data_IF_774666344086
#
_entry.id   IF_774666344086
#
_cell.length_a   1.000
_cell.length_b   1.000
_cell.length_c   1.000
_cell.angle_alpha   90.00
_cell.angle_beta   90.00
_cell.angle_gamma   90.00
#
_symmetry.space_group_name_H-M   'P 1'
#
loop_
_entity.id
_entity.type
_entity.pdbx_description
1 polymer ?
#
# COMPACT_ATOMS: atom_id res chain seq x y z
N UNK A 1 -4.83 17.23 -30.75
CA UNK A 1 -3.42 17.73 -29.38
C UNK A 1 -3.71 16.38 -28.62
N UNK A 2 -2.64 15.47 -28.91
CA UNK A 2 -2.66 14.69 -27.93
C UNK A 2 -1.95 14.90 -26.25
N UNK A 3 -2.45 15.26 -25.43
CA UNK A 3 -1.48 15.30 -24.21
C UNK A 3 -0.64 14.11 -24.16
N UNK A 4 1.09 15.20 -24.24
CA UNK A 4 2.03 14.24 -23.29
C UNK A 4 1.61 13.44 -22.47
N UNK A 5 1.13 12.72 -21.93
CA UNK A 5 0.91 11.98 -20.53
C UNK A 5 2.67 11.43 -20.11
N UNK A 6 3.36 12.33 -19.06
CA UNK A 6 4.43 12.29 -18.88
C UNK A 6 4.32 10.82 -18.01
N UNK A 7 4.91 10.22 -18.33
CA UNK A 7 4.38 8.63 -18.03
C UNK A 7 5.70 8.81 -16.93
N UNK A 8 5.38 8.40 -15.83
CA UNK A 8 5.98 8.21 -14.36
C UNK A 8 7.47 7.53 -14.24
N UNK A 9 8.59 8.30 -14.21
CA UNK A 9 10.08 7.39 -13.90
C UNK A 9 10.13 6.61 -12.72
N UNK A 10 9.19 5.37 -12.62
CA UNK A 10 9.09 4.51 -11.58
C UNK A 10 10.23 3.75 -11.77
N UNK A 11 11.66 3.98 -12.34
CA UNK A 11 12.32 3.28 -13.11
C UNK A 11 13.37 2.52 -11.70
N UNK A 12 13.04 3.23 -10.43
CA UNK A 12 13.25 3.28 -9.57
C UNK A 12 13.68 2.05 -7.64
N UNK A 13 12.31 1.29 -8.09
CA UNK A 13 11.72 0.03 -7.57
C UNK A 13 13.03 -0.71 -8.09
N UNK A 14 13.96 -1.26 -7.26
CA UNK A 14 14.31 -2.76 -7.77
C UNK A 14 13.01 -3.55 -7.39
N UNK A 15 12.52 -3.90 -8.35
CA UNK A 15 11.65 -5.77 -9.17
C UNK A 15 12.66 -5.21 -10.34
N UNK A 16 13.85 -6.41 -10.67
CA UNK A 16 14.76 -6.47 -11.77
C UNK A 16 13.88 -6.97 -13.02
N UNK A 17 12.35 -7.57 -12.81
CA UNK A 17 11.98 -8.11 -13.40
C UNK A 17 10.67 -6.82 -13.97
N UNK A 18 10.47 -6.23 -13.74
CA UNK A 18 9.57 -4.88 -13.60
C UNK A 18 10.14 -3.28 -14.40
N UNK A 19 11.21 -3.50 -13.48
CA UNK A 19 12.06 -2.03 -14.00
C UNK A 19 12.74 -2.55 -15.26
N UNK A 20 13.17 -3.91 -16.03
CA UNK A 20 13.24 -3.99 -16.93
C UNK A 20 12.20 -3.82 -17.71
N UNK A 21 10.84 -4.33 -17.30
CA UNK A 21 9.63 -4.44 -18.12
C UNK A 21 9.29 -3.20 -18.62
N UNK A 22 9.19 -2.02 -17.96
CA UNK A 22 9.02 -0.60 -17.71
C UNK A 22 9.93 -0.16 -18.67
N UNK A 23 11.27 0.02 -18.46
CA UNK A 23 12.34 0.04 -19.47
C UNK A 23 12.03 -0.33 -20.87
N UNK A 24 12.15 -1.44 -20.53
CA UNK A 24 11.52 -2.04 -22.32
C UNK A 24 10.52 -1.41 -22.64
N UNK A 25 9.43 -1.53 -21.94
CA UNK A 25 8.02 -1.31 -22.68
C UNK A 25 8.38 0.69 -23.42
N UNK A 26 8.44 1.25 -22.69
CA UNK A 26 9.13 3.01 -22.72
C UNK A 26 10.29 2.54 -23.94
N UNK A 27 11.18 1.87 -24.26
CA UNK A 27 12.32 1.55 -24.91
C UNK A 27 11.38 1.55 -26.17
N UNK A 28 10.34 0.47 -26.40
CA UNK A 28 10.03 -0.48 -27.67
C UNK A 28 8.66 0.66 -28.17
N UNK A 29 8.09 1.51 -27.27
CA UNK A 29 6.68 2.30 -27.32
C UNK A 29 5.77 1.57 -26.51
N UNK A 30 5.68 0.43 -26.14
CA UNK A 30 4.83 -0.13 -25.91
C UNK A 30 3.86 0.34 -24.60
N UNK A 31 3.40 1.54 -24.85
CA UNK A 31 2.16 2.53 -23.84
C UNK A 31 1.59 1.36 -22.90
N UNK A 32 0.90 0.30 -23.57
CA UNK A 32 0.21 -0.81 -23.41
C UNK A 32 0.72 -1.75 -22.53
N UNK A 33 1.75 -2.57 -22.37
CA UNK A 33 2.57 -2.75 -21.10
C UNK A 33 3.35 -1.94 -20.32
N UNK A 34 3.29 -1.04 -20.36
CA UNK A 34 3.81 -0.04 -19.54
C UNK A 34 2.79 0.17 -18.32
N UNK A 35 1.68 0.43 -18.86
CA UNK A 35 0.16 0.50 -18.08
C UNK A 35 -0.13 -0.33 -17.17
N UNK A 36 -0.15 -1.58 -18.09
CA UNK A 36 -0.40 -2.75 -17.02
C UNK A 36 0.63 -3.21 -16.19
N UNK A 37 1.86 -3.21 -16.52
CA UNK A 37 3.40 -3.35 -15.36
C UNK A 37 2.95 -2.26 -14.15
N UNK A 38 2.18 -0.80 -14.26
CA UNK A 38 2.32 0.06 -13.14
C UNK A 38 0.66 -0.26 -12.81
N UNK A 39 -0.19 -1.03 -13.19
CA UNK A 39 -1.50 -1.53 -12.35
C UNK A 39 -1.29 -2.53 -11.38
N UNK A 40 0.09 -3.17 -12.14
CA UNK A 40 0.37 -4.23 -11.44
C UNK A 40 1.03 -4.41 -9.87
N UNK A 41 1.70 -2.96 -10.37
CA UNK A 41 2.75 -2.37 -8.97
C UNK A 41 1.43 -2.35 -7.96
N UNK A 42 0.53 -1.47 -8.44
CA UNK A 42 -0.27 -0.63 -7.88
C UNK A 42 -1.04 -1.13 -7.20
N UNK A 43 -1.58 -2.67 -7.87
CA UNK A 43 -2.25 -3.22 -7.10
C UNK A 43 -1.66 -4.48 -5.67
N UNK A 44 -0.17 -4.51 -6.16
CA UNK A 44 0.43 -5.17 -5.21
C UNK A 44 1.21 -4.09 -4.35
N UNK A 45 0.75 -3.03 -3.83
CA UNK A 45 1.89 -2.42 -3.29
C UNK A 45 2.02 -2.81 -1.85
N UNK A 46 1.33 -3.69 -1.28
CA UNK A 46 1.25 -3.83 0.43
C UNK A 46 2.83 -4.61 0.09
N UNK A 47 3.31 -5.26 -0.88
CA UNK A 47 4.76 -5.99 -1.50
C UNK A 47 5.73 -5.28 -1.66
N UNK A 48 5.46 -4.24 -3.04
CA UNK A 48 6.27 -3.21 -3.37
C UNK A 48 7.01 -2.63 -1.93
N UNK A 49 6.15 -1.95 -0.69
CA UNK A 49 6.76 -1.19 0.11
C UNK A 49 7.69 -2.19 1.31
N UNK A 50 7.89 -2.99 0.94
CA UNK A 50 8.79 -4.11 1.92
C UNK A 50 10.08 -4.66 1.01
N UNK A 51 9.97 -4.00 -0.37
CA UNK A 51 11.17 -4.10 -1.06
C UNK A 51 12.36 -3.23 -1.28
N UNK A 52 13.61 -3.61 -1.28
CA UNK A 52 14.75 -2.76 -1.17
C UNK A 52 14.79 -1.71 -2.34
N UNK A 53 13.83 -1.90 -3.07
CA UNK A 53 13.55 -1.12 -4.48
C UNK A 53 12.61 0.57 -4.19
N UNK A 54 12.04 -0.01 -3.32
CA UNK A 54 10.62 0.92 -2.65
C UNK A 54 11.79 1.79 -1.62
N UNK A 55 12.98 1.22 -0.89
CA UNK A 55 13.65 2.48 0.06
C UNK A 55 14.57 3.12 -0.61
N UNK A 56 15.06 2.81 -1.90
CA UNK A 56 15.75 3.34 -2.97
C UNK A 56 15.41 4.47 -3.56
N UNK A 57 13.96 4.42 -3.78
CA UNK A 57 13.29 5.90 -4.29
C UNK A 57 13.53 7.63 -4.63
N UNK A 58 13.86 7.47 -5.62
CA UNK A 58 14.28 9.47 -5.22
C UNK A 58 13.00 9.97 -4.81
N UNK A 59 13.06 11.33 -4.35
CA UNK A 59 11.96 11.63 -3.25
C UNK A 59 10.97 12.25 -4.69
N UNK A 60 11.35 13.07 -5.72
CA UNK A 60 10.46 12.93 -6.78
C UNK A 60 9.65 11.95 -7.33
N UNK A 61 10.38 10.94 -7.09
CA UNK A 61 9.32 9.50 -7.56
C UNK A 61 8.74 9.25 -6.43
N UNK A 62 8.88 9.10 -4.99
CA UNK A 62 8.19 9.15 -3.70
C UNK A 62 7.18 9.65 -4.09
N UNK A 63 7.32 11.03 -3.85
CA UNK A 63 5.99 12.13 -3.96
C UNK A 63 5.41 11.75 -5.33
N UNK A 64 5.50 11.39 -6.62
CA UNK A 64 4.40 10.92 -7.85
C UNK A 64 3.98 9.98 -7.01
N UNK A 65 4.82 8.63 -6.51
CA UNK A 65 4.23 7.48 -6.53
C UNK A 65 2.72 7.77 -5.14
N UNK A 66 3.33 8.71 -4.51
CA UNK A 66 2.21 8.59 -3.31
C UNK A 66 1.30 9.46 -2.84
N UNK A 67 1.57 10.08 -4.43
CA UNK A 67 0.33 11.06 -4.57
C UNK A 67 -0.48 10.44 -5.57
N UNK A 68 -0.82 8.89 -5.37
CA UNK A 68 -1.71 8.34 -7.02
C UNK A 68 -2.89 7.74 -6.02
N UNK A 69 -3.79 8.12 -6.20
CA UNK A 69 -4.98 7.70 -5.95
C UNK A 69 -5.53 6.14 -5.90
N UNK A 70 -4.52 5.47 -6.72
CA UNK A 70 -4.78 4.07 -7.46
C UNK A 70 -4.05 3.19 -6.75
N UNK A 71 -3.43 3.21 -5.57
CA UNK A 71 -2.67 2.65 -4.47
C UNK A 71 -3.44 1.78 -3.99
N UNK A 72 -3.59 0.28 -4.15
CA UNK A 72 -4.25 -0.46 -3.41
C UNK A 72 -3.47 -1.09 -1.97
N UNK A 73 -3.48 -0.45 -0.98
CA UNK A 73 -3.07 -0.52 0.40
C UNK A 73 -3.30 0.17 1.28
N UNK A 74 -3.97 0.10 2.48
CA UNK A 74 -3.95 1.24 3.66
C UNK A 74 -3.43 1.78 3.69
N UNK A 75 -3.76 2.94 4.59
CA UNK A 75 -2.69 4.53 4.54
C UNK A 75 -2.24 4.15 5.48
N UNK A 76 -2.49 3.16 6.52
CA UNK A 76 -0.95 2.18 7.60
C UNK A 76 -0.01 1.61 6.73
N UNK A 77 -0.40 0.94 6.12
CA UNK A 77 1.22 0.64 5.39
C UNK A 77 1.61 1.43 4.73
N UNK A 78 1.16 2.53 3.95
CA UNK A 78 1.58 3.80 3.12
C UNK A 78 2.42 4.37 4.16
N UNK A 79 1.97 4.85 5.11
CA UNK A 79 2.83 5.64 6.23
C UNK A 79 4.13 4.79 6.78
N UNK A 80 3.46 3.82 6.71
CA UNK A 80 5.07 3.34 7.51
C UNK A 80 6.00 2.55 6.40
N UNK A 81 5.40 2.74 5.33
CA UNK A 81 6.76 2.46 4.18
C UNK A 81 7.39 4.01 3.99
N UNK A 82 6.75 4.74 3.72
CA UNK A 82 7.31 6.05 4.11
C UNK A 82 8.25 6.61 5.18
N UNK A 83 8.08 6.32 6.30
CA UNK A 83 8.78 5.92 7.66
C UNK A 83 9.63 5.50 7.22
N UNK A 84 10.07 4.41 7.44
CA UNK A 84 11.15 3.45 6.54
C UNK A 84 12.08 4.07 5.61
N UNK A 85 11.11 4.60 4.52
CA UNK A 85 12.37 5.22 3.48
C UNK A 85 12.73 6.25 3.55
N UNK A 86 12.07 7.35 4.63
CA UNK A 86 12.87 8.58 5.50
C UNK A 86 14.13 7.82 6.24
N UNK A 87 14.33 6.88 7.08
CA UNK A 87 15.14 5.91 7.77
C UNK A 87 15.98 5.91 7.19
N UNK A 88 15.70 5.30 6.26
CA UNK A 88 16.74 4.64 5.50
C UNK A 88 17.71 5.66 4.49
N UNK A 89 16.85 6.36 3.70
CA UNK A 89 17.67 7.89 3.58
C UNK A 89 18.40 8.61 4.22
N UNK A 90 17.87 8.65 5.70
CA UNK A 90 18.67 9.05 6.66
C UNK A 90 19.73 8.77 6.68
N UNK A 91 20.20 7.24 6.78
CA UNK A 91 21.27 6.21 7.21
C UNK A 91 22.12 6.75 6.36
N UNK A 92 21.26 6.07 5.11
CA UNK A 92 22.45 6.74 3.86
C UNK A 92 23.26 7.77 3.34
N UNK A 93 22.69 8.75 4.32
CA UNK A 93 23.00 10.25 4.10
C UNK A 93 24.31 10.40 5.33
N UNK A 94 24.17 9.27 6.25
CA UNK A 94 25.11 9.16 7.19
C UNK A 94 24.26 10.38 8.53
N UNK A 95 23.20 10.93 8.65
CA UNK A 95 22.49 11.62 9.36
C UNK A 95 22.18 11.14 10.24
N UNK A 96 21.92 11.51 11.77
CA UNK A 96 21.44 10.78 13.02
C UNK A 96 19.92 10.83 12.11
N UNK A 97 19.24 9.84 12.60
CA UNK A 97 17.74 9.25 12.15
C UNK A 97 17.52 10.23 13.51
N UNK A 98 17.12 11.53 13.23
CA UNK A 98 16.00 12.36 14.04
C UNK A 98 14.37 12.18 13.48
N UNK A 99 13.58 13.18 14.41
CA UNK A 99 12.39 13.07 13.74
C UNK A 99 12.39 14.45 12.82
N UNK A 100 13.55 15.07 12.87
CA UNK A 100 13.26 16.58 12.08
C UNK A 100 14.50 16.22 10.88
N UNK A 101 15.55 15.24 10.89
CA UNK A 101 15.91 14.99 9.59
C UNK A 101 15.03 14.03 8.80
N UNK A 102 14.13 13.12 9.26
CA UNK A 102 13.42 12.17 8.59
C UNK A 102 12.08 13.42 7.99
N UNK A 103 11.64 14.28 8.40
CA UNK A 103 11.34 15.18 7.98
C UNK A 103 11.16 16.26 7.13
N UNK A 104 12.83 16.12 6.79
CA UNK A 104 13.50 17.06 6.06
C UNK A 104 13.46 16.55 4.52
N UNK A 105 13.98 15.07 4.63
CA UNK A 105 14.00 13.79 3.79
C UNK A 105 12.58 13.71 3.34
N UNK A 106 11.71 13.51 4.22
CA UNK A 106 10.20 13.80 3.26
C UNK A 106 9.89 15.11 2.70
N UNK A 107 9.87 16.00 3.34
CA UNK A 107 10.14 17.31 2.92
C UNK A 107 7.98 17.18 2.23
N UNK A 108 7.63 17.89 1.33
CA UNK A 108 6.44 18.51 0.68
C UNK A 108 5.89 16.76 0.64
N UNK A 109 6.41 15.65 0.76
CA UNK A 109 6.06 14.21 0.33
C UNK A 109 5.14 13.95 1.75
N UNK A 110 5.39 14.58 3.10
CA UNK A 110 4.13 14.09 4.15
C UNK A 110 3.15 14.93 4.23
N UNK A 111 2.69 15.84 3.37
CA UNK A 111 1.44 16.72 3.35
C UNK A 111 0.44 15.37 2.26
N UNK A 112 1.23 14.29 1.19
CA UNK A 112 0.59 13.37 0.57
C UNK A 112 -0.23 12.29 0.98
N UNK A 113 0.57 12.39 2.48
CA UNK A 113 0.25 10.86 3.01
C UNK A 113 -1.47 11.72 4.01
N UNK A 114 -1.96 10.72 4.29
CA UNK A 114 -3.71 10.43 4.30
C UNK A 114 -3.69 10.05 5.76
N UNK A 115 -3.28 10.74 6.76
CA UNK A 115 -2.85 10.82 8.52
C UNK A 115 -4.30 10.88 9.01
N UNK A 116 -5.08 11.67 8.65
CA UNK A 116 -6.90 11.45 9.19
C UNK A 116 -7.43 9.94 8.60
N UNK A 117 -6.91 9.34 7.56
CA UNK A 117 -7.82 7.83 7.45
C UNK A 117 -7.08 7.01 8.40
N UNK A 118 -6.07 7.50 9.31
CA UNK A 118 -5.56 6.51 10.18
C UNK A 118 -6.40 5.78 11.49
N UNK A 119 -6.65 4.72 12.56
CA UNK A 119 -7.20 4.61 13.74
C UNK A 119 -5.95 5.51 14.34
N UNK A 120 -6.75 6.27 15.53
CA UNK A 120 -6.07 6.76 16.76
C UNK A 120 -5.09 6.39 17.37
N UNK A 121 -4.78 4.85 17.52
CA UNK A 121 -4.08 4.12 17.63
C UNK A 121 -2.88 3.56 17.04
N UNK A 122 -3.07 3.57 15.59
CA UNK A 122 -2.11 3.21 14.32
C UNK A 122 -1.21 4.67 14.71
N UNK A 123 -1.68 5.81 14.47
CA UNK A 123 -1.65 6.95 14.62
C UNK A 123 -0.11 7.49 15.93
N UNK A 124 -0.46 6.72 16.91
CA UNK A 124 0.34 7.12 18.05
C UNK A 124 1.53 5.62 18.14
N UNK A 125 1.02 4.64 17.59
CA UNK A 125 2.22 3.71 17.46
C UNK A 125 3.15 3.98 16.40
N UNK A 126 2.75 4.74 15.12
CA UNK A 126 3.30 5.51 13.77
C UNK A 126 4.31 6.49 14.32
N UNK A 127 3.07 7.45 13.90
CA UNK A 127 3.87 8.66 14.39
C UNK A 127 4.63 9.57 15.14
N UNK A 128 3.28 9.56 15.96
CA UNK A 128 4.22 10.39 17.88
C UNK A 128 5.71 9.57 18.00
N UNK A 129 5.68 8.25 17.60
CA UNK A 129 6.66 7.34 17.92
C UNK A 129 8.05 7.99 17.15
N UNK A 130 7.82 8.44 15.97
CA UNK A 130 8.81 8.70 15.23
C UNK A 130 8.73 9.87 14.86
N UNK A 131 8.31 11.09 16.29
CA UNK A 131 8.58 12.57 16.31
C UNK A 131 8.71 13.43 14.78
N UNK A 132 8.14 12.94 14.05
CA UNK A 132 8.17 13.41 12.53
C UNK A 132 7.35 14.58 12.15
N UNK A 133 6.45 14.18 12.99
CA UNK A 133 4.80 15.52 12.94
C UNK A 133 5.24 17.32 13.83
N UNK A 134 5.19 18.08 13.32
CA UNK A 134 5.25 19.25 14.07
C UNK A 134 4.47 19.19 15.68
N UNK A 135 4.51 19.81 16.74
CA UNK A 135 3.76 19.92 17.73
C UNK A 135 2.25 20.46 17.06
N UNK A 136 2.31 21.43 16.59
CA UNK A 136 1.12 21.75 15.54
C UNK A 136 0.22 21.03 14.93
N UNK A 137 0.57 20.11 14.56
CA UNK A 137 0.49 19.41 13.42
C UNK A 137 0.04 17.99 14.34
N UNK A 138 0.92 17.54 15.15
CA UNK A 138 0.42 16.73 16.08
C UNK A 138 -0.42 16.77 17.35
N UNK A 139 -0.99 17.83 17.71
CA UNK A 139 -2.02 18.32 18.49
C UNK A 139 -3.31 18.40 17.46
N UNK A 140 -2.96 19.42 16.36
CA UNK A 140 -4.19 19.16 15.39
C UNK A 140 -4.97 17.76 15.12
N UNK A 141 -4.12 17.36 14.28
CA UNK A 141 -4.35 15.29 14.52
C UNK A 141 -4.77 15.20 15.91
N UNK A 142 -4.71 15.09 16.85
CA UNK A 142 -5.02 14.39 18.24
C UNK A 142 -6.38 15.00 18.51
N UNK A 143 -6.60 16.34 18.19
CA UNK A 143 -7.91 17.15 18.16
C UNK A 143 -8.87 16.34 17.45
N UNK A 144 -8.72 16.14 16.26
CA UNK A 144 -8.89 15.44 15.12
C UNK A 144 -9.89 14.34 15.60
N UNK A 145 -8.89 13.39 16.18
CA UNK A 145 -9.34 12.19 15.90
C UNK A 145 -10.02 12.15 17.75
N UNK A 146 -9.99 12.52 18.49
CA UNK A 146 -10.07 12.76 20.15
C UNK A 146 -11.98 13.18 19.93
N UNK A 147 -11.83 14.72 18.91
CA UNK A 147 -12.85 15.34 19.48
C UNK A 147 -14.60 14.86 18.05
N UNK A 148 -15.65 14.60 19.28
CA UNK A 148 -16.62 14.21 18.20
C UNK A 148 -17.31 15.25 17.09
N UNK A 149 -16.95 16.75 17.08
CA UNK A 149 -17.03 17.78 15.82
C UNK A 149 -15.62 17.64 15.21
N UNK A 150 -15.35 17.06 14.33
CA UNK A 150 -14.43 17.25 13.56
C UNK A 150 -14.48 18.24 12.25
N UNK A 151 -13.60 19.03 12.86
CA UNK A 151 -13.03 20.40 12.36
C UNK A 151 -11.93 20.07 10.96
N UNK A 152 -12.14 20.78 9.99
CA UNK A 152 -11.32 20.59 8.97
C UNK A 152 -10.19 21.76 8.97
N UNK A 153 -10.06 22.60 10.13
CA UNK A 153 -8.69 23.07 10.47
C UNK A 153 -7.68 22.74 11.18
N UNK A 154 -8.29 21.53 11.69
CA UNK A 154 -7.45 20.56 12.27
C UNK A 154 -6.58 20.18 11.82
N UNK A 155 -6.40 19.94 10.67
CA UNK A 155 -6.35 18.94 9.43
C UNK A 155 -4.59 19.29 8.73
N UNK A 156 -4.36 20.39 9.24
CA UNK A 156 -2.76 21.18 8.88
C UNK A 156 -2.60 20.68 7.27
N UNK A 157 -3.09 20.81 6.38
CA UNK A 157 -3.17 20.55 5.05
C UNK A 157 -3.31 18.60 4.82
N UNK A 158 -3.50 17.80 5.79
CA UNK A 158 -3.75 16.03 5.25
C UNK A 158 -4.98 15.89 4.94
N UNK A 159 -4.97 15.60 3.74
CA UNK A 159 -6.12 14.79 2.56
C UNK A 159 -6.70 13.79 3.38
N UNK A 160 -8.00 13.76 3.65
CA UNK A 160 -8.49 12.55 4.55
C UNK A 160 -9.78 12.44 3.07
N UNK A 161 -9.60 12.48 2.00
CA UNK A 161 -9.86 11.44 1.15
C UNK A 161 -9.50 9.86 1.01
N UNK A 162 -10.32 9.04 0.92
CA UNK A 162 -9.89 7.87 0.45
C UNK A 162 -9.56 7.64 -0.95
N UNK A 163 -8.17 6.78 -0.87
CA UNK A 163 -7.81 5.99 -2.04
C UNK A 163 -9.10 5.30 -3.15
N UNK A 164 -9.30 5.88 -4.29
CA UNK A 164 -10.47 5.28 -5.38
C UNK A 164 -10.42 3.70 -5.31
N UNK A 165 -8.84 3.44 -5.49
CA UNK A 165 -9.31 1.89 -6.13
C UNK A 165 -8.84 0.94 -4.48
N UNK A 166 -8.37 1.38 -3.67
CA UNK A 166 -8.72 0.59 -2.10
C UNK A 166 -9.93 0.29 -2.28
N UNK A 167 -11.18 0.71 -2.69
CA UNK A 167 -12.32 0.83 -1.94
C UNK A 167 -13.22 -0.55 -2.79
N UNK A 168 -12.45 -0.41 -4.31
CA UNK A 168 -12.96 -1.75 -5.14
C UNK A 168 -11.87 -2.58 -4.43
N UNK A 169 -11.00 -3.12 -4.22
CA UNK A 169 -9.80 -3.91 -4.09
C UNK A 169 -10.55 -4.23 -3.06
N UNK A 170 -10.55 -3.87 -1.48
CA UNK A 170 -11.75 -4.29 -0.26
C UNK A 170 -12.52 -5.31 -0.82
N UNK A 171 -13.41 -4.78 -1.31
CA UNK A 171 -14.99 -5.57 -2.26
C UNK A 171 -14.48 -6.56 -3.26
N UNK A 172 -13.85 -6.81 -3.73
CA UNK A 172 -13.23 -7.71 -4.29
C UNK A 172 -12.31 -8.95 -3.45
N UNK A 173 -11.55 -8.34 -2.80
CA UNK A 173 -11.27 -9.25 -1.87
C UNK A 173 -11.82 -9.96 -0.74
N UNK A 174 -12.94 -9.27 -0.27
CA UNK A 174 -14.15 -9.66 0.27
C UNK A 174 -15.00 -10.80 0.10
N UNK A 175 -15.00 -10.65 -1.70
CA UNK A 175 -15.85 -11.50 -2.12
C UNK A 175 -15.43 -12.63 -2.69
N UNK A 176 -13.53 -12.64 -2.65
CA UNK A 176 -13.68 -13.57 -3.48
C UNK A 176 -12.63 -14.49 -1.91
N UNK A 177 -12.75 -14.00 -0.78
CA UNK A 177 -12.68 -14.67 0.48
C UNK A 177 -13.74 -15.05 0.99
N UNK A 178 -15.24 -14.80 0.82
CA UNK A 178 -16.46 -15.03 0.88
C UNK A 178 -16.63 -16.42 -0.20
N UNK A 179 -16.19 -16.29 -1.55
CA UNK A 179 -16.15 -17.89 -2.24
C UNK A 179 -15.42 -18.81 -1.80
N UNK A 180 -13.88 -18.63 -1.58
CA UNK A 180 -12.99 -19.42 -0.79
C UNK A 180 -13.28 -20.29 0.48
N UNK A 181 -14.36 -19.36 0.71
CA UNK A 181 -15.45 -19.78 2.41
C UNK A 181 -16.37 -20.62 1.89
N UNK A 182 -16.93 -20.50 1.13
CA UNK A 182 -18.09 -21.34 0.63
C UNK A 182 -17.41 -22.62 -0.55
N UNK A 183 -16.42 -22.63 -0.87
CA UNK A 183 -15.93 -23.51 -1.73
C UNK A 183 -15.15 -24.51 -0.73
N UNK A 184 -14.41 -24.15 0.35
CA UNK A 184 -14.07 -24.57 1.53
C UNK A 184 -14.92 -25.70 2.36
N UNK A 185 -15.87 -24.80 2.64
CA UNK A 185 -17.25 -25.76 3.08
C UNK A 185 -17.72 -26.51 2.46
N UNK A 186 -17.34 -26.98 0.90
CA UNK A 186 -18.13 -28.17 -0.03
C UNK A 186 -16.99 -29.36 0.59
N UNK A 187 -15.93 -28.52 0.53
CA UNK A 187 -14.66 -29.74 0.70
C UNK A 187 -14.34 -29.97 2.41
N UNK A 188 -15.09 -29.38 3.30
CA UNK A 188 -14.93 -29.96 4.58
C UNK A 188 -16.13 -31.11 5.02
N UNK A 189 -16.88 -31.23 4.08
CA UNK A 189 -17.93 -32.71 4.06
C UNK A 189 -17.05 -34.26 3.98
N UNK A 190 -17.70 -34.36 5.22
CA UNK A 190 -16.98 -35.48 6.70
C UNK A 190 -16.28 -36.57 5.58
N UNK A 191 -15.21 -36.70 5.83
CA UNK A 191 -14.84 -38.74 6.27
C UNK A 191 -16.18 -39.07 6.47
N UNK A 192 -16.66 -39.24 7.41
CA UNK A 192 -17.87 -39.75 7.38
C UNK A 192 -18.54 -40.22 6.04
N UNK A 193 -18.65 -38.78 5.48
CA UNK A 193 -19.48 -39.22 3.96
C UNK A 193 -19.06 -40.39 3.06
N UNK A 194 -17.66 -40.21 2.94
CA UNK A 194 -16.56 -40.84 1.93
C UNK A 194 -16.83 -42.49 2.60
N UNK A 195 -17.21 -42.74 4.11
CA UNK A 195 -17.37 -44.22 4.70
C UNK A 195 -18.32 -44.77 4.65
N UNK A 196 -19.20 -43.41 3.89
CA UNK A 196 -20.97 -44.51 4.13
C UNK A 196 -20.87 -44.93 2.01
N UNK A 197 -19.77 -44.52 1.44
CA UNK A 197 -20.26 -44.98 0.36
C UNK A 197 -18.70 -46.23 -0.38
N UNK A 198 -18.33 -47.18 0.48
CA UNK A 198 -17.90 -48.11 0.50
C UNK A 198 -19.24 -48.95 -0.29
N UNK A 199 -19.17 -50.13 -1.04
CA UNK A 199 -20.51 -50.43 -2.14
C UNK A 199 -20.45 -51.75 -1.28
N UNK A 200 -21.59 -52.22 -0.76
CA UNK A 200 -22.01 -53.51 -0.89
C UNK A 200 -21.70 -54.34 -1.84
N UNK A 201 -20.20 -54.92 -2.33
CA UNK A 201 -20.23 -55.98 -3.16
C UNK A 201 -19.69 -56.99 -2.16
N UNK A 202 -20.03 -57.91 -1.65
CA UNK A 202 -19.32 -59.06 -0.99
C UNK A 202 -19.95 -60.43 -1.93
N UNK A 203 -18.76 -60.92 -2.65
CA UNK A 203 -18.61 -62.14 -2.92
C UNK A 203 -19.78 -62.39 -4.98
N UNK A 204 -18.96 -62.32 -5.92
CA UNK A 204 -18.99 -63.70 -6.59
C UNK A 204 -18.21 -64.35 -6.92
N UNK A 205 -17.03 -65.18 -7.24
CA UNK A 205 -16.14 -65.80 -7.84
C UNK A 205 -14.62 -65.15 -8.36
N UNK A 206 -13.98 -65.85 -7.92
CA UNK A 206 -13.67 -67.67 -8.04
C UNK A 206 -12.59 -67.92 -6.73
#
# INVERSE_FOLDING_TARGET
MAKNVNVVDITDIEYDCFKSMLRWGRHLGLSSLTEKTLDFILENADDVFKTEGFLKLSNDNLHTFLSRDDICAFEEEIITAAILWAKHHCNDNKEDTNGQTMRQALGPVIYTLRIPLLSLRKYTDILVKSTILSEDEELGLYKYFTMSNKNLEDLCGFDKSPRSRLSLFIKVNDILKKKKAEHMHVLNFSHKDISRLQPKYVMQTL
#
